data_IF_718047764403
#
_entry.id   IF_718047764403
#
_cell.length_a   1.000
_cell.length_b   1.000
_cell.length_c   1.000
_cell.angle_alpha   90.00
_cell.angle_beta   90.00
_cell.angle_gamma   90.00
#
_symmetry.space_group_name_H-M   'P 1'
#
loop_
_entity.id
_entity.type
_entity.pdbx_description
1 polymer ?
#
# COMPACT_ATOMS: atom_id res chain seq x y z
N UNK A 1 -4.17 14.07 -33.66
CA UNK A 1 -5.15 13.54 -32.77
C UNK A 1 -4.17 13.33 -32.11
N UNK A 2 -4.44 13.84 -30.46
CA UNK A 2 -3.55 14.21 -29.59
C UNK A 2 -3.52 13.75 -28.61
N UNK A 3 -2.73 12.22 -27.95
CA UNK A 3 -3.76 11.04 -26.92
C UNK A 3 -2.53 11.78 -25.86
N UNK A 4 -3.20 12.81 -25.32
CA UNK A 4 -1.97 13.30 -24.05
C UNK A 4 -2.92 12.93 -22.83
N UNK A 5 -2.32 11.57 -22.15
CA UNK A 5 -2.60 11.53 -21.14
C UNK A 5 -1.09 11.01 -20.31
N UNK A 6 -0.16 11.71 -19.69
CA UNK A 6 0.69 11.18 -18.71
C UNK A 6 -0.40 10.33 -17.62
N UNK A 7 0.18 8.87 -17.74
CA UNK A 7 -0.30 8.40 -16.62
C UNK A 7 1.03 8.61 -15.41
N UNK A 8 0.28 8.71 -14.16
CA UNK A 8 1.51 8.79 -12.95
C UNK A 8 2.25 8.02 -12.55
N UNK A 9 3.82 7.92 -13.08
CA UNK A 9 4.92 7.09 -12.96
C UNK A 9 4.48 6.67 -11.69
N UNK A 10 4.95 5.29 -11.61
CA UNK A 10 4.67 3.94 -10.48
C UNK A 10 5.60 4.50 -8.93
N UNK A 11 6.53 5.85 -9.16
CA UNK A 11 6.69 6.40 -7.96
C UNK A 11 5.36 7.02 -7.62
N UNK A 12 4.43 6.90 -7.99
CA UNK A 12 3.31 7.75 -6.58
C UNK A 12 2.81 6.43 -5.67
N UNK A 13 2.94 5.52 -6.39
CA UNK A 13 2.56 4.02 -5.68
C UNK A 13 3.12 3.82 -4.38
N UNK A 14 4.06 3.69 -4.66
CA UNK A 14 5.28 2.93 -3.13
C UNK A 14 5.17 4.42 -2.25
N UNK A 15 4.73 6.06 -2.29
CA UNK A 15 4.37 6.58 -1.34
C UNK A 15 2.84 6.97 -0.64
N UNK A 16 2.22 6.07 -1.37
CA UNK A 16 0.53 6.07 -1.17
C UNK A 16 0.24 4.87 0.34
N UNK A 17 1.22 4.46 0.59
CA UNK A 17 0.90 3.54 1.56
C UNK A 17 -0.13 3.70 2.95
N UNK A 18 0.25 5.61 3.08
CA UNK A 18 -0.25 6.26 3.98
C UNK A 18 -1.15 7.28 3.35
N UNK A 19 -2.61 7.33 3.93
CA UNK A 19 -3.35 8.84 4.06
C UNK A 19 -2.42 10.53 3.59
N UNK A 20 -1.42 9.94 4.23
CA UNK A 20 -0.88 11.26 4.91
C UNK A 20 0.23 11.67 3.49
N UNK A 21 0.39 10.36 2.73
CA UNK A 21 1.24 11.19 1.53
C UNK A 21 0.57 11.48 0.34
N UNK A 22 -1.06 10.69 0.30
CA UNK A 22 -1.97 11.18 -0.80
C UNK A 22 -2.31 12.79 -0.43
N UNK A 23 -2.42 13.19 0.46
CA UNK A 23 -2.00 14.58 0.84
C UNK A 23 -1.23 15.57 0.60
N UNK A 24 -0.14 14.79 0.53
CA UNK A 24 0.82 16.16 0.45
C UNK A 24 1.30 16.00 -1.31
N UNK A 25 0.93 15.20 -2.26
CA UNK A 25 0.55 15.29 -3.07
C UNK A 25 -0.21 15.65 -3.69
N UNK A 26 -1.33 16.55 -2.91
CA UNK A 26 -2.37 17.20 -3.25
C UNK A 26 -3.42 16.40 -3.67
N UNK A 27 -3.68 15.41 -3.18
CA UNK A 27 -4.59 14.28 -3.26
C UNK A 27 -5.26 14.39 -1.89
N UNK A 28 -6.75 13.61 -2.39
CA UNK A 28 -7.65 13.02 -1.08
C UNK A 28 -8.09 12.25 -1.45
N UNK A 29 -8.07 10.76 -0.57
CA UNK A 29 -8.78 9.08 -1.03
C UNK A 29 -9.80 9.20 0.38
N UNK A 30 -11.05 8.87 0.19
CA UNK A 30 -11.57 7.65 1.23
C UNK A 30 -10.86 6.72 1.35
N UNK A 31 -10.36 6.41 2.56
CA UNK A 31 -10.36 5.16 3.85
C UNK A 31 -11.40 4.49 4.54
N UNK A 32 -11.43 3.20 3.78
CA UNK A 32 -12.24 2.19 4.68
C UNK A 32 -11.54 1.18 5.56
N UNK A 33 -11.88 0.51 6.68
CA UNK A 33 -11.46 -0.18 7.30
C UNK A 33 -12.55 -0.74 8.00
N UNK A 34 -12.56 -2.14 7.40
CA UNK A 34 -13.70 -2.86 8.27
C UNK A 34 -12.81 -4.03 8.90
N UNK A 35 -13.91 -4.88 9.85
CA UNK A 35 -13.51 -5.72 11.15
C UNK A 35 -13.25 -7.30 10.27
N UNK A 36 -14.02 -7.87 9.64
CA UNK A 36 -14.41 -8.88 8.97
C UNK A 36 -14.37 -9.29 7.59
N UNK A 37 -14.23 -10.39 7.01
CA UNK A 37 -14.27 -10.51 5.69
C UNK A 37 -15.33 -10.16 4.74
N UNK A 38 -16.80 -10.53 5.36
CA UNK A 38 -18.07 -10.34 4.74
C UNK A 38 -18.13 -9.16 4.06
N UNK A 39 -18.12 -7.97 5.51
CA UNK A 39 -18.15 -6.81 5.02
C UNK A 39 -16.67 -5.71 4.70
N UNK A 40 -15.68 -6.25 4.72
CA UNK A 40 -14.33 -6.48 3.55
C UNK A 40 -14.94 -6.42 2.08
N UNK A 41 -15.32 -8.03 1.67
CA UNK A 41 -15.64 -7.89 0.30
C UNK A 41 -17.02 -7.52 0.10
N UNK A 42 -17.89 -6.92 0.57
CA UNK A 42 -18.79 -5.93 0.18
C UNK A 42 -19.02 -4.57 0.15
N UNK A 43 -17.73 -3.93 1.27
CA UNK A 43 -17.28 -2.49 1.04
C UNK A 43 -16.48 -2.59 -0.16
N UNK A 44 -15.76 -3.26 -0.81
CA UNK A 44 -14.90 -3.61 -1.44
C UNK A 44 -15.96 -3.72 -3.30
N UNK A 45 -16.66 -4.51 -3.16
CA UNK A 45 -17.37 -4.47 -4.27
C UNK A 45 -18.71 -3.06 -4.53
N UNK A 46 -18.90 -2.49 -3.41
CA UNK A 46 -19.29 -1.15 -3.43
C UNK A 46 -18.64 -0.08 -4.31
N UNK A 47 -16.58 -0.27 -3.91
CA UNK A 47 -15.84 1.13 -4.25
C UNK A 47 -15.72 0.44 -5.29
N UNK A 48 -15.75 -1.19 -6.16
CA UNK A 48 -15.15 -0.91 -7.54
C UNK A 48 -16.11 -0.37 -8.16
N UNK A 49 -17.81 -0.18 -8.24
CA UNK A 49 -18.65 0.45 -8.76
C UNK A 49 -18.34 1.86 -8.93
N UNK A 50 -17.67 2.14 -8.73
CA UNK A 50 -16.85 3.85 -8.71
C UNK A 50 -15.67 3.90 -9.44
N UNK A 51 -14.61 2.96 -9.05
CA UNK A 51 -13.72 2.53 -10.17
C UNK A 51 -12.86 1.93 -9.14
N UNK A 52 -11.33 1.70 -9.69
CA UNK A 52 -10.17 1.18 -9.31
C UNK A 52 -9.87 1.54 -7.65
N UNK A 53 -10.08 0.17 -6.73
CA UNK A 53 -9.69 0.70 -5.40
C UNK A 53 -8.36 0.20 -5.06
N UNK A 54 -8.05 0.83 -4.48
CA UNK A 54 -6.53 0.42 -3.56
C UNK A 54 -6.33 -0.27 -2.03
N UNK A 55 -5.58 -1.39 -2.37
CA UNK A 55 -5.25 -2.43 -0.95
C UNK A 55 -4.36 -2.50 -0.65
N UNK A 56 -4.46 -2.59 1.26
CA UNK A 56 -3.92 -2.82 1.55
C UNK A 56 -3.58 -2.35 3.11
N UNK A 57 -2.43 -2.65 3.89
CA UNK A 57 -1.36 -3.65 3.42
C UNK A 57 -1.54 -4.49 3.53
N UNK A 58 -1.30 -6.08 2.47
CA UNK A 58 -1.27 -7.44 2.73
C UNK A 58 -0.48 -8.14 2.94
N UNK A 59 -0.30 -9.37 3.45
CA UNK A 59 0.78 -10.24 3.35
C UNK A 59 1.28 -10.74 2.11
N UNK A 60 2.34 -10.40 1.80
CA UNK A 60 2.87 -10.66 0.34
C UNK A 60 3.63 -12.32 -0.02
N UNK A 61 3.28 -12.74 1.42
CA UNK A 61 3.58 -14.20 1.18
C UNK A 61 2.72 -15.13 1.06
N UNK A 62 1.30 -14.38 0.81
CA UNK A 62 0.03 -15.73 0.47
C UNK A 62 -0.20 -14.74 -1.22
N UNK A 63 0.64 -13.79 -1.55
CA UNK A 63 0.15 -13.84 -2.82
C UNK A 63 0.49 -14.78 -4.11
N UNK A 64 -0.21 -15.74 -4.62
CA UNK A 64 0.22 -17.00 -5.29
C UNK A 64 0.80 -16.80 -6.48
N UNK A 65 -0.02 -15.12 -7.04
CA UNK A 65 0.55 -14.73 -9.22
C UNK A 65 2.26 -14.83 -8.47
N UNK A 66 3.02 -13.98 -7.37
CA UNK A 66 4.25 -14.12 -7.57
C UNK A 66 5.07 -15.36 -7.45
N UNK A 67 5.89 -15.50 -8.45
CA UNK A 67 6.79 -16.75 -7.92
C UNK A 67 7.40 -16.27 -6.73
N UNK A 68 7.86 -17.72 -6.46
CA UNK A 68 8.38 -17.74 -4.76
C UNK A 68 7.66 -16.64 -3.55
N UNK A 69 6.22 -16.32 -3.63
CA UNK A 69 5.74 -15.51 -2.62
C UNK A 69 5.77 -15.92 -1.38
N UNK A 70 5.92 -17.52 -0.81
CA UNK A 70 5.64 -17.58 0.26
C UNK A 70 7.02 -17.42 1.03
N UNK A 71 8.70 -16.92 0.18
CA UNK A 71 9.92 -16.59 0.93
C UNK A 71 9.96 -15.08 1.54
N UNK A 72 8.47 -14.26 1.07
CA UNK A 72 8.15 -13.33 1.42
C UNK A 72 7.21 -12.99 2.67
N UNK A 73 6.96 -14.25 3.51
CA UNK A 73 6.21 -14.05 4.87
C UNK A 73 7.00 -12.94 5.59
N UNK A 74 5.85 -12.27 6.65
CA UNK A 74 5.93 -10.99 6.77
C UNK A 74 6.27 -9.24 6.42
N UNK A 75 6.63 -9.87 4.95
CA UNK A 75 6.32 -8.51 4.35
C UNK A 75 5.07 -7.80 3.96
N UNK A 76 4.80 -6.72 3.85
CA UNK A 76 3.43 -6.18 3.36
C UNK A 76 3.72 -5.97 1.82
N UNK A 77 2.29 -5.37 1.38
CA UNK A 77 2.26 -5.42 -0.61
C UNK A 77 1.31 -4.75 -0.29
N UNK A 78 1.11 -3.63 -0.98
CA UNK A 78 -0.22 -3.03 -1.52
C UNK A 78 -0.27 -2.97 -3.13
N UNK A 79 -1.97 -3.31 -3.93
CA UNK A 79 -2.19 -3.82 -5.20
C UNK A 79 -3.37 -2.66 -5.47
N UNK A 80 -3.80 -2.40 -6.82
CA UNK A 80 -4.57 -1.71 -7.24
C UNK A 80 -5.94 -3.31 -7.54
N UNK A 81 -7.19 -2.68 -6.94
CA UNK A 81 -7.78 -4.26 -7.49
C UNK A 81 -8.98 -3.26 -8.60
N UNK A 82 -9.25 -3.62 -9.90
CA UNK A 82 -9.80 -3.26 -11.20
C UNK A 82 -10.90 -4.02 -11.33
N UNK A 83 -11.32 -5.34 -10.89
CA UNK A 83 -12.61 -5.98 -10.76
C UNK A 83 -12.69 -6.96 -9.72
N UNK A 84 -14.02 -7.46 -9.62
CA UNK A 84 -14.01 -9.30 -9.11
C UNK A 84 -15.33 -10.01 -9.81
N UNK A 85 -15.03 -10.64 -10.26
CA UNK A 85 -15.69 -11.65 -11.31
C UNK A 85 -15.66 -12.72 -10.62
N UNK A 86 -16.47 -14.04 -11.22
CA UNK A 86 -16.45 -15.47 -11.24
C UNK A 86 -15.59 -16.16 -9.90
N UNK A 87 -15.70 -15.41 -8.53
CA UNK A 87 -14.95 -15.61 -7.58
C UNK A 87 -13.46 -15.44 -7.57
N UNK A 88 -12.94 -14.83 -8.23
CA UNK A 88 -11.65 -14.37 -9.12
C UNK A 88 -11.48 -12.62 -8.93
N UNK A 89 -10.18 -12.61 -8.23
CA UNK A 89 -9.99 -10.71 -7.99
C UNK A 89 -9.14 -10.16 -9.14
N UNK A 90 -9.17 -9.53 -10.04
CA UNK A 90 -8.24 -8.98 -10.83
C UNK A 90 -7.55 -7.41 -10.15
N UNK A 91 -5.99 -7.81 -10.19
CA UNK A 91 -5.61 -6.38 -9.77
C UNK A 91 -4.37 -5.90 -10.87
N UNK A 92 -4.21 -4.80 -10.18
CA UNK A 92 -2.98 -4.55 -10.68
C UNK A 92 -1.46 -4.26 -9.37
N UNK A 93 -0.62 -5.20 -9.91
CA UNK A 93 0.42 -5.16 -8.89
C UNK A 93 1.56 -4.28 -9.16
N UNK A 94 2.06 -3.15 -8.52
CA UNK A 94 2.98 -2.59 -8.98
C UNK A 94 4.72 -3.14 -9.36
N UNK A 95 4.69 -4.33 -8.57
CA UNK A 95 5.91 -5.08 -8.51
C UNK A 95 5.47 -6.09 -9.62
N UNK A 96 5.46 -5.41 -10.63
CA UNK A 96 5.41 -5.82 -11.98
C UNK A 96 4.95 -6.94 -12.71
N UNK A 97 3.42 -6.91 -11.66
CA UNK A 97 2.59 -7.95 -12.47
C UNK A 97 0.97 -6.71 -12.53
N UNK A 98 1.20 -6.24 -13.91
CA UNK A 98 -0.09 -5.38 -13.88
C UNK A 98 -1.31 -5.67 -14.27
N UNK A 99 -1.31 -6.70 -14.86
CA UNK A 99 -2.48 -8.24 -14.67
C UNK A 99 -2.38 -9.28 -13.89
N UNK A 100 -2.76 -9.30 -12.12
CA UNK A 100 -2.88 -10.37 -11.56
C UNK A 100 -4.28 -10.64 -11.12
N UNK A 101 -4.42 -12.10 -11.18
CA UNK A 101 -5.40 -12.78 -10.38
C UNK A 101 -5.27 -13.45 -9.33
N UNK A 102 -6.25 -13.27 -8.31
CA UNK A 102 -6.45 -14.12 -6.85
C UNK A 102 -7.59 -14.74 -6.56
N UNK A 103 -8.10 -15.85 -5.97
CA UNK A 103 -9.29 -16.36 -5.96
C UNK A 103 -9.69 -15.18 -4.24
N UNK A 104 -10.95 -15.04 -4.54
CA UNK A 104 -11.39 -14.04 -3.82
C UNK A 104 -11.17 -14.12 -1.96
N UNK A 105 -10.98 -16.02 -1.65
CA UNK A 105 -10.77 -16.18 -0.55
C UNK A 105 -8.94 -16.15 -0.01
N UNK A 106 -8.40 -16.27 -1.20
CA UNK A 106 -6.67 -16.32 -1.26
C UNK A 106 -6.48 -14.84 -0.66
N UNK A 107 -7.36 -13.83 -1.54
CA UNK A 107 -7.58 -12.32 -1.46
C UNK A 107 -7.80 -11.73 -0.24
N UNK A 108 -8.77 -12.55 0.48
CA UNK A 108 -9.60 -11.76 1.75
C UNK A 108 -8.38 -12.26 2.90
N UNK A 109 -7.06 -13.31 2.66
CA UNK A 109 -7.03 -14.22 3.19
C UNK A 109 -5.43 -13.19 3.07
N UNK A 110 -5.01 -12.90 2.42
CA UNK A 110 -3.20 -11.97 1.89
C UNK A 110 -3.81 -10.68 2.79
N UNK A 111 -5.52 -10.15 2.60
CA UNK A 111 -5.48 -9.09 3.08
C UNK A 111 -5.73 -8.77 5.14
N UNK A 112 -5.66 -9.96 5.71
CA UNK A 112 -5.36 -9.68 6.77
C UNK A 112 -4.18 -9.08 7.48
N UNK A 113 -3.70 -8.72 8.32
CA UNK A 113 -2.43 -7.92 8.79
C UNK A 113 -1.96 -8.73 10.11
N UNK A 114 -2.75 -10.34 10.26
CA UNK A 114 -2.29 -11.09 10.89
C UNK A 114 -0.51 -11.35 10.98
N UNK A 115 -0.28 -11.13 10.65
CA UNK A 115 0.87 -11.70 10.22
C UNK A 115 2.34 -10.66 10.07
N UNK A 116 1.59 -9.25 9.93
CA UNK A 116 2.23 -8.18 9.68
C UNK A 116 2.24 -7.37 10.94
N UNK A 117 3.53 -6.65 11.62
CA UNK A 117 3.78 -6.11 12.75
C UNK A 117 2.63 -4.92 12.49
N UNK A 118 2.38 -4.37 11.55
CA UNK A 118 2.00 -3.30 11.38
C UNK A 118 0.25 -3.26 10.41
N UNK A 119 -0.54 -2.02 10.68
CA UNK A 119 -1.36 -2.30 9.91
C UNK A 119 -2.86 -2.73 10.82
N UNK A 120 -3.69 -2.11 9.71
CA UNK A 120 -5.41 -2.84 9.84
C UNK A 120 -5.77 -3.46 8.38
N UNK A 121 -6.11 -4.76 9.01
CA UNK A 121 -7.05 -5.65 7.88
C UNK A 121 -8.05 -5.02 7.48
N UNK A 122 -8.34 -5.33 6.21
CA UNK A 122 -9.40 -5.02 5.53
C UNK A 122 -8.98 -3.26 5.06
N UNK A 123 -7.98 -2.78 5.62
CA UNK A 123 -8.06 -1.52 4.38
C UNK A 123 -8.11 -1.24 3.46
N UNK A 124 -8.94 -0.39 2.92
CA UNK A 124 -9.00 0.39 1.39
C UNK A 124 -9.11 1.38 1.42
N UNK A 125 -8.50 2.17 0.06
CA UNK A 125 -8.63 3.65 -0.39
C UNK A 125 -9.39 3.95 -1.77
N UNK A 126 -10.19 4.85 -1.28
CA UNK A 126 -10.93 4.66 -2.78
C UNK A 126 -11.23 6.34 -3.20
N UNK A 127 -12.00 6.90 -4.31
CA UNK A 127 -12.28 7.98 -4.09
C UNK A 127 -11.19 9.19 -4.65
N UNK A 128 -10.10 8.56 -5.15
CA UNK A 128 -9.17 9.23 -5.28
C UNK A 128 -9.16 10.54 -6.38
N UNK A 129 -9.17 12.13 -5.69
CA UNK A 129 -9.12 13.22 -6.38
C UNK A 129 -8.14 14.10 -6.01
N UNK A 130 -7.79 15.12 -7.05
CA UNK A 130 -7.29 16.00 -7.03
C UNK A 130 -8.03 17.35 -6.10
N UNK A 131 -7.33 17.69 -5.31
CA UNK A 131 -7.62 18.87 -4.16
C UNK A 131 -7.18 20.08 -4.74
N UNK A 132 -5.34 19.52 -4.94
CA UNK A 132 -4.87 20.77 -5.24
C UNK A 132 -3.68 20.26 -6.35
N UNK A 133 -3.15 21.35 -7.54
CA UNK A 133 -2.31 21.45 -8.80
C UNK A 133 -0.93 21.40 -7.39
N UNK A 134 -0.29 20.85 -7.43
CA UNK A 134 1.47 21.17 -7.10
C UNK A 134 2.48 21.26 -7.87
N UNK A 135 3.81 21.47 -8.00
CA UNK A 135 4.87 21.46 -8.67
C UNK A 135 5.36 20.21 -7.84
N UNK A 136 6.85 19.63 -8.11
CA UNK A 136 7.10 18.28 -7.72
C UNK A 136 7.89 18.88 -6.43
N UNK A 137 8.51 20.29 -6.65
CA UNK A 137 9.16 20.88 -6.17
C UNK A 137 8.26 20.79 -4.23
N UNK A 138 6.85 21.35 -4.37
CA UNK A 138 6.29 21.68 -3.66
C UNK A 138 5.78 20.54 -2.88
N UNK A 139 5.59 19.04 -4.02
CA UNK A 139 5.45 18.10 -3.05
C UNK A 139 6.89 17.48 -2.20
N UNK A 140 8.07 17.83 -2.73
CA UNK A 140 8.90 17.42 -2.35
C UNK A 140 8.96 17.96 -0.91
N UNK A 141 8.73 19.54 -0.71
CA UNK A 141 8.71 20.40 0.30
C UNK A 141 7.69 19.58 1.30
N UNK A 142 6.57 19.37 1.24
CA UNK A 142 5.32 18.67 1.95
C UNK A 142 5.99 17.50 2.24
N UNK A 143 6.40 16.56 1.77
CA UNK A 143 6.65 15.42 2.43
C UNK A 143 7.92 14.94 3.18
N UNK A 144 8.52 16.56 3.61
CA UNK A 144 9.33 16.37 4.28
C UNK A 144 9.33 16.36 5.73
N UNK A 145 7.95 17.47 6.30
CA UNK A 145 7.47 16.73 7.80
C UNK A 145 8.13 15.40 8.04
N UNK A 146 6.74 14.59 7.42
CA UNK A 146 6.60 13.21 7.58
C UNK A 146 7.43 12.22 7.61
N UNK A 147 8.82 12.73 6.26
CA UNK A 147 10.10 11.60 6.42
C UNK A 147 10.40 12.10 7.55
N UNK A 148 10.87 13.26 7.87
CA UNK A 148 11.52 13.65 9.17
C UNK A 148 11.06 12.77 10.62
N UNK A 149 9.44 12.60 10.66
CA UNK A 149 9.26 11.69 11.37
C UNK A 149 9.17 10.33 11.21
N UNK A 150 9.11 9.94 10.37
CA UNK A 150 9.48 8.44 9.70
C UNK A 150 10.93 8.06 10.05
N UNK A 151 11.74 8.78 10.23
CA UNK A 151 13.60 8.90 10.35
C UNK A 151 13.90 8.43 11.37
N UNK A 152 13.16 9.83 12.23
CA UNK A 152 13.44 9.92 13.64
C UNK A 152 12.74 8.75 14.42
N UNK A 153 12.11 7.75 14.19
CA UNK A 153 12.10 6.39 14.43
C UNK A 153 10.66 6.71 16.05
N UNK A 154 9.87 8.01 15.84
CA UNK A 154 8.93 8.35 17.10
C UNK A 154 7.28 7.60 16.87
N UNK A 155 7.33 7.00 15.58
CA UNK A 155 6.05 6.22 15.21
C UNK A 155 6.37 4.76 14.65
N UNK A 156 7.78 4.23 14.76
CA UNK A 156 7.95 2.56 15.28
C UNK A 156 6.60 2.06 16.10
N UNK A 157 5.89 1.02 15.47
CA UNK A 157 5.45 0.14 16.48
C UNK A 157 6.51 -0.25 17.59
N UNK A 158 6.31 -0.77 18.77
CA UNK A 158 7.42 -1.43 19.69
C UNK A 158 8.29 -2.53 18.53
N UNK A 159 9.49 -1.59 18.48
CA UNK A 159 10.58 -2.38 18.05
C UNK A 159 11.41 -2.95 18.78
N UNK A 160 11.24 -4.62 18.55
CA UNK A 160 12.55 -6.00 19.14
C UNK A 160 13.61 -5.00 19.90
N UNK A 161 13.27 -5.29 21.66
CA UNK A 161 14.27 -4.62 22.45
C UNK A 161 15.75 -4.77 21.48
N UNK A 162 16.63 -3.93 21.43
CA UNK A 162 17.97 -4.01 20.95
C UNK A 162 18.11 -3.47 19.32
N UNK A 163 16.70 -3.11 18.80
CA UNK A 163 17.01 -2.94 17.82
C UNK A 163 17.54 -0.96 17.95
N UNK A 164 18.40 -0.95 16.45
CA UNK A 164 18.86 -0.16 15.96
C UNK A 164 18.36 0.63 14.65
N UNK A 165 18.56 1.53 14.43
CA UNK A 165 17.52 2.75 13.49
C UNK A 165 18.86 3.81 13.11
N UNK A 166 18.47 4.18 11.81
CA UNK A 166 18.87 5.14 11.22
C UNK A 166 20.97 4.94 10.80
N UNK A 167 21.13 5.90 11.40
CA UNK A 167 22.45 6.19 11.97
C UNK A 167 23.54 5.04 12.44
N UNK A 168 23.05 4.93 13.67
CA UNK A 168 23.26 3.79 14.86
C UNK A 168 22.74 2.32 13.65
N UNK A 169 22.07 2.39 12.99
CA UNK A 169 21.79 0.79 12.53
C UNK A 169 23.29 0.75 11.35
N UNK A 170 23.23 1.49 10.86
CA UNK A 170 24.50 2.34 9.82
C UNK A 170 25.41 1.92 9.91
N UNK A 171 26.16 2.75 11.39
CA UNK A 171 27.34 2.40 12.33
C UNK A 171 27.10 1.01 12.99
N UNK A 172 26.16 0.50 13.24
CA UNK A 172 26.40 -0.99 13.63
C UNK A 172 27.00 -1.89 12.38
N UNK A 173 26.00 -1.91 11.85
CA UNK A 173 26.02 -2.69 10.28
C UNK A 173 27.65 -2.53 9.82
N UNK A 174 28.19 -1.01 9.86
CA UNK A 174 29.75 -0.95 9.14
C UNK A 174 30.84 -1.96 10.17
N UNK A 175 30.10 -2.08 11.98
CA UNK A 175 31.16 -2.83 12.60
C UNK A 175 31.01 -4.20 12.45
N UNK A 176 30.17 -4.81 11.76
CA UNK A 176 30.33 -6.33 11.43
C UNK A 176 30.65 -6.92 10.29
N UNK A 177 31.52 -6.43 9.74
CA UNK A 177 31.89 -6.63 7.84
C UNK A 177 33.04 -6.78 8.18
#
# INVERSE_FOLDING_TARGET
MVLGARAPSTAVIEFATSSASVHEIGRRCTEIIVKDEQDALRSHKAGLQDGPVFVGPMEMGLLRYQPNARVATGADHYVVVLSVDNDMVEMHDPYGHPCATLPVKEFLTAWKTGSLGYGKSYTTRTDFRQVKELSEVEVIRRSIPSALKHISTTNGGDMPPGSTANEAATKWLVNQI
#
